data_IF_925027598898
#
_entry.id   IF_925027598898
#
_cell.length_a   1.000
_cell.length_b   1.000
_cell.length_c   1.000
_cell.angle_alpha   90.00
_cell.angle_beta   90.00
_cell.angle_gamma   90.00
#
_symmetry.space_group_name_H-M   'P 1'
#
loop_
_entity.id
_entity.type
_entity.pdbx_description
1 polymer ?
#
# COMPACT_ATOMS: atom_id res chain seq x y z
N UNK A 1 12.71 -8.85 -10.32
CA UNK A 1 12.00 -7.42 -10.91
C UNK A 1 11.18 -7.36 -11.06
N UNK A 2 10.48 -7.07 -9.45
CA UNK A 2 9.21 -7.20 -9.07
C UNK A 2 7.71 -6.34 -10.43
N UNK A 3 8.42 -5.37 -11.27
CA UNK A 3 8.03 -4.56 -11.89
C UNK A 3 7.55 -5.16 -13.55
N UNK A 4 7.77 -6.01 -13.63
CA UNK A 4 8.08 -6.57 -14.98
C UNK A 4 6.62 -6.95 -15.52
N UNK A 5 5.95 -7.68 -14.26
CA UNK A 5 4.75 -8.42 -14.39
C UNK A 5 3.49 -7.84 -14.24
N UNK A 6 3.46 -6.34 -14.30
CA UNK A 6 2.30 -5.40 -14.38
C UNK A 6 1.80 -4.71 -15.60
N UNK A 7 2.89 -4.45 -16.56
CA UNK A 7 2.98 -3.38 -18.04
C UNK A 7 3.60 -4.71 -19.03
N UNK A 8 2.72 -5.35 -19.72
CA UNK A 8 3.13 -6.21 -20.77
C UNK A 8 2.33 -5.09 -21.89
N UNK A 9 3.08 -4.57 -22.78
CA UNK A 9 4.37 -5.03 -23.60
C UNK A 9 5.75 -4.46 -23.14
N UNK A 10 5.89 -3.57 -21.72
CA UNK A 10 7.13 -2.40 -21.88
C UNK A 10 7.92 -3.40 -20.73
N UNK A 11 9.27 -3.75 -21.45
CA UNK A 11 10.17 -4.35 -20.42
C UNK A 11 11.17 -3.18 -19.68
N UNK A 12 10.89 -2.96 -18.54
CA UNK A 12 11.45 -2.27 -17.65
C UNK A 12 12.66 -2.47 -17.58
N UNK A 13 13.35 -2.00 -18.47
CA UNK A 13 15.13 -2.24 -18.49
C UNK A 13 15.81 -1.09 -17.39
N UNK A 14 16.88 -1.19 -17.28
CA UNK A 14 17.94 0.26 -16.57
C UNK A 14 17.84 1.17 -17.89
N UNK A 15 17.68 2.53 -17.63
CA UNK A 15 18.20 3.20 -18.62
C UNK A 15 19.14 3.56 -19.09
N UNK A 16 18.73 3.12 -20.21
CA UNK A 16 20.52 3.74 -21.16
C UNK A 16 20.61 5.00 -21.62
N UNK A 17 19.38 5.63 -21.67
CA UNK A 17 19.86 7.30 -21.90
C UNK A 17 19.68 8.07 -21.30
N UNK A 18 20.54 9.49 -21.20
CA UNK A 18 20.10 10.68 -20.54
C UNK A 18 18.72 11.29 -20.55
N UNK A 19 18.86 12.34 -19.73
CA UNK A 19 17.59 13.35 -19.93
C UNK A 19 16.39 13.18 -19.18
N UNK A 20 16.90 12.24 -18.09
CA UNK A 20 15.91 12.01 -17.24
C UNK A 20 15.40 13.15 -15.66
N UNK A 21 15.01 13.96 -15.93
CA UNK A 21 14.68 15.08 -14.31
C UNK A 21 13.93 14.66 -13.67
N UNK A 22 14.42 15.17 -12.11
CA UNK A 22 13.72 15.10 -11.25
C UNK A 22 12.62 16.34 -10.72
N UNK A 23 11.03 15.94 -11.20
CA UNK A 23 11.03 17.34 -11.52
C UNK A 23 10.05 17.29 -10.27
N UNK A 24 9.89 18.39 -9.72
CA UNK A 24 9.34 18.98 -8.52
C UNK A 24 7.62 19.14 -9.12
N UNK A 25 6.80 18.39 -8.58
CA UNK A 25 5.73 18.67 -8.73
C UNK A 25 4.72 19.39 -10.26
N UNK A 26 3.66 19.95 -10.05
CA UNK A 26 3.32 20.36 -11.39
C UNK A 26 4.00 21.85 -12.12
N UNK A 27 4.98 22.33 -11.40
CA UNK A 27 5.91 23.40 -11.64
C UNK A 27 6.92 23.12 -12.80
N UNK A 28 7.30 21.89 -13.22
CA UNK A 28 8.21 21.71 -14.67
C UNK A 28 9.56 21.94 -14.43
N UNK A 29 10.10 22.50 -13.20
CA UNK A 29 11.15 22.90 -12.51
C UNK A 29 12.35 21.23 -12.31
N UNK A 30 13.07 21.40 -13.32
CA UNK A 30 14.18 20.31 -12.89
C UNK A 30 15.10 20.34 -11.36
N UNK A 31 14.56 19.77 -10.56
CA UNK A 31 14.79 19.99 -9.15
C UNK A 31 16.15 18.81 -8.78
N UNK A 32 16.26 18.12 -10.18
CA UNK A 32 17.92 17.43 -10.19
C UNK A 32 18.04 16.05 -11.31
N UNK A 33 19.52 16.21 -11.88
CA UNK A 33 19.84 15.84 -12.51
C UNK A 33 20.96 14.12 -12.04
N UNK A 34 19.64 12.92 -12.31
CA UNK A 34 20.22 11.55 -11.87
C UNK A 34 21.66 11.24 -12.53
N UNK A 35 22.15 10.69 -12.01
CA UNK A 35 23.38 10.06 -13.25
C UNK A 35 23.59 8.93 -14.47
N UNK A 36 23.69 9.50 -15.68
CA UNK A 36 23.65 9.05 -16.85
C UNK A 36 25.07 7.76 -17.08
N UNK A 37 24.38 6.96 -17.67
CA UNK A 37 25.08 6.09 -18.16
C UNK A 37 24.66 5.05 -17.64
N UNK A 38 24.43 3.74 -18.66
CA UNK A 38 24.40 2.23 -17.78
C UNK A 38 25.01 1.90 -16.88
N UNK A 39 26.19 2.04 -17.13
CA UNK A 39 27.81 1.26 -16.33
C UNK A 39 27.41 1.73 -15.31
N UNK A 40 27.40 3.41 -14.97
CA UNK A 40 27.26 3.96 -13.77
C UNK A 40 26.22 3.84 -13.03
N UNK A 41 24.98 3.38 -13.64
CA UNK A 41 23.75 3.42 -12.85
C UNK A 41 23.89 1.78 -12.62
N UNK A 42 24.48 0.83 -13.39
CA UNK A 42 24.63 -0.30 -12.60
C UNK A 42 25.60 -0.72 -11.20
N UNK A 43 26.37 0.04 -11.30
CA UNK A 43 27.67 0.09 -10.20
C UNK A 43 26.87 0.68 -9.18
N UNK A 44 26.11 2.03 -9.10
CA UNK A 44 25.45 2.47 -8.03
C UNK A 44 24.69 1.81 -7.33
N UNK A 45 23.91 1.19 -8.33
CA UNK A 45 22.68 -0.11 -8.00
C UNK A 45 23.45 -1.60 -7.36
N UNK A 46 24.30 -1.91 -7.48
CA UNK A 46 25.65 -3.01 -7.12
C UNK A 46 26.04 -2.06 -5.73
N UNK A 47 26.37 -1.43 -5.67
CA UNK A 47 26.65 -0.34 -4.14
C UNK A 47 25.15 -0.69 -3.55
N UNK A 48 24.46 -0.07 -3.63
CA UNK A 48 23.00 0.03 -3.07
C UNK A 48 22.48 -1.35 -2.67
N UNK A 49 22.96 -2.01 -3.37
CA UNK A 49 22.28 -3.78 -3.48
C UNK A 49 23.29 -3.94 -1.61
N UNK A 50 24.36 -3.88 -1.74
CA UNK A 50 25.68 -4.14 -0.53
C UNK A 50 25.59 -3.31 0.32
N UNK A 51 25.10 -1.97 0.15
CA UNK A 51 25.01 -1.34 1.63
C UNK A 51 23.19 -1.85 2.20
N UNK A 52 22.55 -2.15 1.79
CA UNK A 52 21.04 -3.06 2.42
C UNK A 52 21.29 -3.89 3.19
N UNK A 53 22.74 -5.24 2.21
CA UNK A 53 22.62 -6.43 2.41
C UNK A 53 23.98 -6.71 3.82
N UNK A 54 24.98 -5.62 3.81
CA UNK A 54 26.39 -5.30 4.66
C UNK A 54 26.48 -4.36 5.47
N UNK A 55 24.97 -3.42 5.55
CA UNK A 55 25.01 -2.25 6.65
C UNK A 55 25.80 -2.85 8.04
N UNK A 56 26.10 -3.80 8.50
CA UNK A 56 26.48 -4.15 9.84
C UNK A 56 25.71 -3.67 10.94
N UNK A 57 25.78 -3.05 11.71
CA UNK A 57 25.04 -3.11 13.45
C UNK A 57 23.86 -1.94 13.02
N UNK A 58 23.84 -1.06 11.75
CA UNK A 58 22.85 0.03 11.54
C UNK A 58 21.58 -0.41 12.00
N UNK A 59 20.65 0.44 12.42
CA UNK A 59 19.55 -0.24 12.69
C UNK A 59 18.55 -0.13 11.24
N UNK A 60 17.52 -1.15 11.19
CA UNK A 60 17.13 -1.06 9.46
C UNK A 60 16.11 -0.33 8.92
N UNK A 61 15.61 0.83 9.85
CA UNK A 61 14.98 1.76 10.05
C UNK A 61 15.76 3.00 8.85
N UNK A 62 17.48 3.18 9.47
CA UNK A 62 18.05 3.84 9.19
C UNK A 62 18.65 4.10 8.24
N UNK A 63 18.41 2.22 7.67
CA UNK A 63 19.29 1.47 6.51
C UNK A 63 17.93 1.89 5.53
N UNK A 64 17.02 1.56 5.97
CA UNK A 64 15.98 1.75 5.18
C UNK A 64 15.48 3.51 4.49
N UNK A 65 15.91 4.71 5.46
CA UNK A 65 15.72 5.94 4.97
C UNK A 65 16.88 6.12 3.88
N UNK A 66 18.13 5.52 4.32
CA UNK A 66 19.48 5.98 3.44
C UNK A 66 18.53 5.32 2.20
N UNK A 67 18.90 3.92 1.87
CA UNK A 67 18.51 3.08 1.12
C UNK A 67 17.52 4.05 -0.11
N UNK A 68 16.18 4.32 0.52
CA UNK A 68 14.94 5.24 0.28
C UNK A 68 15.60 6.17 -0.93
N UNK A 69 16.67 7.04 -0.10
CA UNK A 69 17.17 8.28 -0.66
C UNK A 69 18.29 7.65 -2.03
N UNK A 70 19.00 6.87 -2.08
CA UNK A 70 19.91 6.86 -2.81
C UNK A 70 18.85 6.13 -4.30
N UNK A 71 18.03 5.06 -3.85
CA UNK A 71 17.60 4.22 -5.03
C UNK A 71 16.71 6.00 -5.56
N UNK A 72 16.05 6.55 -5.20
CA UNK A 72 15.51 7.49 -5.81
C UNK A 72 16.76 9.00 -6.68
N UNK A 73 17.64 9.04 -5.71
CA UNK A 73 18.76 10.08 -6.31
C UNK A 73 19.43 8.75 -7.49
N UNK A 74 19.32 7.65 -7.49
CA UNK A 74 20.19 6.68 -8.83
C UNK A 74 18.92 7.15 -9.81
N UNK A 75 17.90 7.16 -9.74
CA UNK A 75 16.51 6.96 -10.68
C UNK A 75 16.74 5.91 -11.97
N UNK A 76 16.99 4.77 -11.43
CA UNK A 76 17.34 3.81 -12.15
C UNK A 76 16.88 3.55 -14.03
N UNK A 77 15.01 3.38 -13.78
CA UNK A 77 13.97 3.47 -14.68
C UNK A 77 13.86 4.74 -15.45
N UNK A 78 12.95 4.42 -16.23
CA UNK A 78 12.60 5.74 -17.07
C UNK A 78 11.37 6.05 -16.74
N UNK A 79 10.62 5.27 -16.05
CA UNK A 79 9.18 5.40 -15.83
C UNK A 79 8.87 4.56 -14.38
N UNK A 80 8.58 5.08 -13.33
CA UNK A 80 8.38 4.37 -12.29
C UNK A 80 9.09 4.27 -10.96
N UNK A 81 10.42 4.84 -11.08
CA UNK A 81 11.39 5.27 -9.91
C UNK A 81 10.32 5.10 -8.39
N UNK A 82 9.36 6.42 -8.15
CA UNK A 82 8.87 6.72 -7.14
C UNK A 82 8.09 5.10 -6.62
N UNK A 83 7.23 4.69 -7.61
CA UNK A 83 6.61 3.62 -7.05
C UNK A 83 7.35 2.37 -6.71
N UNK A 84 8.04 2.06 -7.11
CA UNK A 84 9.29 1.08 -7.38
C UNK A 84 10.68 1.41 -5.76
N UNK A 85 10.51 2.51 -5.54
CA UNK A 85 11.66 3.12 -4.42
C UNK A 85 10.37 2.71 -2.94
N UNK A 86 9.29 3.03 -3.08
CA UNK A 86 8.08 3.25 -1.92
C UNK A 86 8.10 1.58 -2.00
N UNK A 87 8.09 0.52 -2.75
CA UNK A 87 7.86 -1.21 -2.52
C UNK A 87 8.85 -1.34 -2.03
N UNK A 88 10.02 -1.07 -2.21
CA UNK A 88 11.00 -1.41 -2.10
C UNK A 88 11.15 -1.23 -0.52
N UNK A 89 10.92 0.02 -0.08
CA UNK A 89 10.81 0.11 1.30
C UNK A 89 9.93 -0.76 2.37
N UNK A 90 9.07 -1.13 2.03
CA UNK A 90 8.10 -2.15 2.58
C UNK A 90 9.19 -3.62 2.44
N UNK A 91 9.14 -4.08 1.32
CA UNK A 91 10.03 -5.06 1.24
C UNK A 91 11.27 -5.61 2.00
N UNK A 92 12.33 -4.57 2.39
CA UNK A 92 13.50 -4.56 3.33
C UNK A 92 12.77 -4.20 4.57
N UNK A 93 11.56 -4.16 4.59
CA UNK A 93 11.35 -4.06 6.47
C UNK A 93 10.59 -5.13 6.45
N UNK A 94 10.59 -5.94 5.55
CA UNK A 94 9.76 -7.49 6.06
C UNK A 94 10.96 -8.34 5.44
N UNK A 95 12.13 -8.14 4.78
CA UNK A 95 13.21 -8.70 4.97
C UNK A 95 14.59 -8.10 6.30
N UNK A 96 14.05 -7.55 6.59
CA UNK A 96 14.63 -7.14 8.33
C UNK A 96 13.97 -7.70 9.15
N UNK A 97 13.05 -8.24 9.32
CA UNK A 97 12.19 -8.81 9.96
C UNK A 97 11.19 -7.97 10.89
N UNK A 98 11.25 -6.46 10.17
CA UNK A 98 10.06 -5.25 11.47
C UNK A 98 8.67 -5.58 10.61
N UNK A 99 8.81 -6.11 9.43
CA UNK A 99 7.03 -6.48 9.51
C UNK A 99 6.89 -8.10 8.73
N UNK A 100 5.88 -8.38 8.98
CA UNK A 100 5.92 -9.81 8.43
C UNK A 100 4.86 -9.34 7.35
N UNK A 101 4.26 -9.05 7.16
CA UNK A 101 3.59 -8.63 5.58
C UNK A 101 3.50 -6.59 5.53
N UNK A 102 3.59 -6.66 3.88
CA UNK A 102 3.67 -5.38 3.27
C UNK A 102 2.19 -4.27 4.00
N UNK A 103 2.10 -3.99 4.48
CA UNK A 103 1.03 -3.37 5.35
C UNK A 103 0.89 -1.48 5.59
N UNK A 104 2.34 -1.69 6.17
CA UNK A 104 2.82 -0.40 6.38
C UNK A 104 2.52 0.88 5.21
N UNK A 105 1.76 1.63 5.21
CA UNK A 105 1.59 3.10 4.30
C UNK A 105 1.99 3.74 4.23
N UNK A 106 3.53 3.76 4.57
CA UNK A 106 4.54 5.65 4.34
C UNK A 106 4.23 5.98 3.41
N UNK A 107 3.65 5.55 2.41
CA UNK A 107 3.23 6.63 1.38
C UNK A 107 2.40 7.86 1.75
N UNK A 108 1.35 7.29 2.85
CA UNK A 108 0.49 8.82 3.25
C UNK A 108 1.05 9.57 3.39
N UNK A 109 2.00 9.61 4.61
CA UNK A 109 2.97 10.55 4.65
C UNK A 109 3.32 11.22 4.00
N UNK A 110 4.32 10.93 3.24
CA UNK A 110 5.00 11.39 1.73
C UNK A 110 4.39 12.26 0.93
N UNK A 111 2.85 12.32 0.29
CA UNK A 111 1.86 12.03 0.23
C UNK A 111 1.37 14.19 0.69
N UNK A 112 1.24 13.89 2.07
CA UNK A 112 0.67 14.77 2.93
C UNK A 112 1.98 15.73 2.91
N UNK A 113 2.70 15.27 2.97
CA UNK A 113 4.34 15.88 2.95
C UNK A 113 4.69 16.46 1.75
N UNK A 114 4.27 16.25 0.83
CA UNK A 114 5.05 16.25 -0.29
C UNK A 114 6.09 17.71 -0.71
N UNK A 115 5.78 18.19 -0.04
CA UNK A 115 6.78 19.87 -0.14
C UNK A 115 8.21 19.47 0.64
N UNK A 116 8.42 19.05 1.90
CA UNK A 116 9.10 18.25 2.76
C UNK A 116 9.81 17.11 2.41
N UNK A 117 9.39 16.25 1.51
CA UNK A 117 9.72 14.88 1.05
C UNK A 117 11.13 15.64 -0.02
N UNK A 118 10.59 16.78 -0.83
CA UNK A 118 11.28 16.88 -1.63
C UNK A 118 12.56 17.80 -1.42
N UNK A 119 12.42 18.57 -0.70
CA UNK A 119 13.19 19.48 0.15
C UNK A 119 13.96 19.13 0.98
N UNK A 120 13.75 17.53 1.61
CA UNK A 120 14.68 17.30 2.48
C UNK A 120 15.56 16.35 1.55
N UNK A 121 14.94 15.35 0.43
CA UNK A 121 15.51 15.04 -0.56
C UNK A 121 16.56 15.67 -1.46
N UNK A 122 16.47 16.97 -1.67
CA UNK A 122 17.63 17.78 -1.75
C UNK A 122 18.23 18.34 -0.93
N UNK A 123 18.06 18.49 0.13
CA UNK A 123 19.01 18.69 1.06
C UNK A 123 19.98 17.58 1.54
N UNK A 124 19.81 16.39 0.99
CA UNK A 124 20.96 15.20 1.30
C UNK A 124 21.59 15.48 0.45
N UNK A 125 21.81 15.85 -0.75
CA UNK A 125 22.17 15.94 -2.44
C UNK A 125 22.97 17.47 -2.13
N UNK A 126 22.61 18.74 -2.35
CA UNK A 126 23.31 19.65 -1.85
C UNK A 126 23.79 20.08 -0.94
N UNK A 127 23.57 19.25 0.41
CA UNK A 127 24.63 20.20 1.80
C UNK A 127 24.27 18.68 2.89
N UNK A 128 24.16 17.67 1.83
CA UNK A 128 24.71 16.40 3.27
C UNK A 128 23.69 16.51 4.47
N UNK A 129 22.79 16.89 4.48
CA UNK A 129 21.65 16.93 5.43
C UNK A 129 20.97 15.34 5.80
N UNK A 130 21.73 14.37 5.95
CA UNK A 130 21.17 12.91 5.92
C UNK A 130 20.48 12.87 7.62
N UNK A 131 20.85 13.65 8.53
CA UNK A 131 19.92 13.54 9.54
C UNK A 131 18.38 13.82 9.74
N UNK A 132 18.25 15.57 8.49
CA UNK A 132 16.50 15.50 8.53
C UNK A 132 16.30 14.95 7.68
N UNK A 133 16.66 14.48 6.66
CA UNK A 133 15.81 12.78 5.92
C UNK A 133 15.81 11.82 6.91
N UNK A 134 17.02 11.17 7.68
CA UNK A 134 16.70 10.16 8.15
C UNK A 134 15.58 10.64 9.14
N UNK A 135 15.54 11.56 10.22
CA UNK A 135 14.42 11.94 10.79
C UNK A 135 13.19 12.18 10.34
N UNK A 136 12.85 12.54 9.04
CA UNK A 136 11.87 12.75 8.39
C UNK A 136 10.93 11.44 7.87
N UNK A 137 11.60 10.20 7.71
CA UNK A 137 11.39 9.22 7.04
C UNK A 137 11.10 8.66 8.51
N UNK A 138 11.85 8.49 9.49
CA UNK A 138 11.46 7.79 10.66
C UNK A 138 9.89 8.14 11.46
N UNK A 139 9.38 9.74 11.54
CA UNK A 139 8.19 9.96 11.42
C UNK A 139 7.59 9.46 10.79
N UNK A 140 7.57 9.56 9.70
CA UNK A 140 6.58 8.71 8.69
C UNK A 140 6.21 7.86 9.01
N UNK A 141 7.67 6.56 9.47
CA UNK A 141 7.47 5.42 9.90
C UNK A 141 6.57 5.31 11.19
N UNK A 142 6.22 6.08 12.11
CA UNK A 142 6.12 5.72 13.55
C UNK A 142 4.42 6.65 13.15
N UNK A 143 4.08 7.50 12.40
CA UNK A 143 2.67 8.60 12.04
C UNK A 143 1.88 7.39 11.53
N UNK A 144 2.27 6.51 10.61
CA UNK A 144 1.90 5.57 9.61
C UNK A 144 1.76 4.38 10.19
N UNK A 145 2.65 4.16 11.01
CA UNK A 145 2.47 2.50 11.91
C UNK A 145 1.09 2.55 12.93
N UNK A 146 1.26 3.94 13.78
CA UNK A 146 0.07 4.59 14.65
C UNK A 146 -1.09 4.47 13.75
N UNK A 147 -1.18 4.74 12.82
CA UNK A 147 -2.23 5.08 11.75
C UNK A 147 -2.90 3.81 11.64
N UNK A 148 -2.18 2.68 11.04
CA UNK A 148 -1.97 1.46 10.53
C UNK A 148 -2.88 0.53 11.44
N UNK A 149 -2.32 0.78 12.66
CA UNK A 149 -2.84 0.03 14.18
C UNK A 149 -4.06 0.21 14.36
N UNK A 150 -4.21 1.90 14.67
CA UNK A 150 -5.97 2.33 14.72
C UNK A 150 -6.87 2.10 13.39
N UNK A 151 -6.55 1.86 12.44
CA UNK A 151 -7.38 1.70 11.23
C UNK A 151 -7.64 -0.15 11.48
N UNK A 152 -6.60 -0.63 12.12
CA UNK A 152 -6.26 -2.28 11.93
C UNK A 152 -7.73 -2.72 13.20
N UNK A 153 -7.43 -1.84 14.57
CA UNK A 153 -8.54 -1.95 15.67
C UNK A 153 -10.16 -1.19 14.92
N UNK A 154 -10.50 -0.63 13.98
CA UNK A 154 -11.47 0.21 13.45
C UNK A 154 -11.98 -0.79 12.75
N UNK A 155 -11.41 -1.40 11.75
CA UNK A 155 -11.89 -2.85 11.08
C UNK A 155 -12.04 -3.96 11.89
N UNK A 156 -11.38 -4.36 12.60
CA UNK A 156 -11.66 -6.06 14.23
C UNK A 156 -13.09 -5.05 14.69
N UNK A 157 -13.43 -3.75 15.09
CA UNK A 157 -14.25 -3.52 16.20
C UNK A 157 -15.54 -3.72 15.33
N UNK A 158 -15.51 -3.15 13.70
CA UNK A 158 -16.73 -3.32 12.36
C UNK A 158 -17.17 -4.67 12.51
N UNK A 159 -15.99 -5.43 12.84
CA UNK A 159 -15.84 -7.00 12.19
C UNK A 159 -16.92 -7.56 13.43
N UNK A 160 -16.36 -7.52 14.56
CA UNK A 160 -17.13 -7.64 15.53
C UNK A 160 -18.92 -7.47 15.35
N UNK A 161 -19.28 -6.30 15.37
CA UNK A 161 -20.12 -5.74 14.94
C UNK A 161 -21.07 -6.31 14.43
N UNK A 162 -20.34 -6.41 13.20
CA UNK A 162 -21.45 -7.17 11.57
C UNK A 162 -21.62 -8.58 11.98
N UNK A 163 -20.37 -9.17 12.57
CA UNK A 163 -20.51 -10.69 13.09
C UNK A 163 -21.88 -10.80 14.30
N UNK A 164 -21.88 -9.76 15.04
CA UNK A 164 -23.05 -9.73 16.02
C UNK A 164 -24.08 -9.44 15.77
N UNK A 165 -24.53 -8.44 14.72
CA UNK A 165 -25.89 -8.22 13.53
C UNK A 165 -26.08 -9.01 12.98
N UNK A 166 -25.49 -10.04 12.61
CA UNK A 166 -25.62 -11.15 11.63
C UNK A 166 -26.30 -12.58 12.76
N UNK A 167 -25.60 -12.59 13.52
CA UNK A 167 -26.24 -13.37 14.56
C UNK A 167 -27.74 -13.16 15.21
N UNK A 168 -28.08 -11.79 15.31
CA UNK A 168 -29.06 -11.41 15.40
C UNK A 168 -30.22 -11.49 14.70
N UNK A 169 -30.02 -10.91 13.53
CA UNK A 169 -31.03 -10.64 12.33
C UNK A 169 -31.21 -11.59 10.88
N UNK A 170 -30.20 -12.76 11.19
CA UNK A 170 -29.91 -13.83 9.97
C UNK A 170 -29.05 -14.82 10.49
N UNK A 171 -29.33 -15.15 11.73
CA UNK A 171 -28.74 -16.32 12.47
C UNK A 171 -29.10 -17.95 11.26
N UNK A 172 -29.93 -18.14 10.34
CA UNK A 172 -29.80 -19.38 9.83
C UNK A 172 -28.62 -19.31 8.59
N UNK A 173 -28.16 -18.11 8.18
CA UNK A 173 -27.20 -18.11 7.41
C UNK A 173 -25.83 -17.85 8.04
N UNK A 174 -25.55 -17.65 9.19
CA UNK A 174 -24.31 -16.80 9.88
C UNK A 174 -23.71 -18.36 10.04
N UNK A 175 -22.04 -17.96 9.51
CA UNK A 175 -21.03 -18.81 9.45
C UNK A 175 -19.97 -17.88 9.84
N UNK A 176 -18.66 -17.89 10.70
CA UNK A 176 -17.21 -17.61 10.81
C UNK A 176 -16.82 -17.07 9.54
N UNK A 177 -16.64 -17.93 8.56
CA UNK A 177 -16.43 -17.86 7.12
C UNK A 177 -16.91 -17.11 6.46
N UNK A 178 -18.42 -16.64 6.73
CA UNK A 178 -19.18 -15.98 5.86
C UNK A 178 -18.80 -14.55 5.90
N UNK A 179 -18.48 -14.49 7.44
CA UNK A 179 -18.16 -12.46 8.20
C UNK A 179 -16.51 -12.34 7.39
N UNK A 180 -15.98 -13.20 7.45
CA UNK A 180 -14.48 -12.82 7.09
C UNK A 180 -14.16 -12.56 5.82
N UNK A 181 -15.46 -13.98 4.97
CA UNK A 181 -15.36 -13.26 3.48
C UNK A 181 -15.84 -11.99 2.82
N UNK A 182 -16.48 -11.23 3.97
CA UNK A 182 -17.30 -10.05 3.71
C UNK A 182 -16.22 -9.26 3.26
N UNK A 183 -15.38 -9.44 4.72
CA UNK A 183 -13.83 -8.62 4.89
C UNK A 183 -13.19 -8.51 4.23
N UNK A 184 -12.54 -9.98 3.83
CA UNK A 184 -11.65 -10.08 2.31
C UNK A 184 -12.42 -9.23 1.30
N UNK A 185 -13.31 -9.70 0.94
CA UNK A 185 -14.26 -9.45 -0.12
C UNK A 185 -15.26 -8.22 0.12
N UNK A 186 -14.69 -6.89 0.14
CA UNK A 186 -15.51 -5.92 0.80
C UNK A 186 -16.35 -5.10 -1.10
N UNK A 187 -16.13 -6.06 -1.79
CA UNK A 187 -16.85 -5.76 -3.28
C UNK A 187 -17.07 -7.69 -3.49
N UNK A 188 -18.56 -8.07 -2.77
CA UNK A 188 -19.03 -9.24 -2.68
C UNK A 188 -19.91 -9.94 -3.85
N UNK A 189 -19.16 -11.14 -4.97
CA UNK A 189 -19.92 -11.58 -5.83
C UNK A 189 -20.60 -12.96 -5.39
N UNK A 190 -21.59 -13.61 -5.89
CA UNK A 190 -21.95 -15.20 -5.97
C UNK A 190 -20.84 -16.18 -5.59
N UNK A 191 -19.77 -15.90 -7.03
CA UNK A 191 -18.81 -16.53 -7.30
C UNK A 191 -17.82 -16.68 -6.41
N UNK A 192 -17.59 -15.43 -5.45
CA UNK A 192 -16.93 -15.61 -4.15
C UNK A 192 -17.36 -16.47 -3.38
N UNK A 193 -18.30 -16.55 -3.00
CA UNK A 193 -18.94 -17.49 -1.83
C UNK A 193 -18.86 -18.97 -2.44
N UNK A 194 -18.92 -19.29 -3.65
CA UNK A 194 -19.01 -20.51 -4.44
C UNK A 194 -17.51 -20.96 -4.03
N UNK A 195 -16.31 -19.92 -4.48
CA UNK A 195 -14.76 -20.40 -4.64
C UNK A 195 -14.26 -20.94 -3.05
N UNK A 196 -15.05 -19.91 -2.45
CA UNK A 196 -14.27 -20.20 -0.51
C UNK A 196 -14.92 -21.61 -0.08
N UNK A 197 -15.84 -22.00 -1.03
CA UNK A 197 -17.10 -23.21 -0.56
C UNK A 197 -17.81 -23.30 0.55
N UNK A 198 -18.25 -21.61 0.64
CA UNK A 198 -19.65 -21.31 1.78
C UNK A 198 -20.95 -22.00 1.02
N UNK A 199 -21.12 -22.19 0.42
CA UNK A 199 -22.74 -22.48 -0.62
C UNK A 199 -22.46 -22.31 -1.98
N UNK A 200 -22.74 -23.00 -2.61
CA UNK A 200 -23.50 -23.19 -3.71
C UNK A 200 -24.21 -21.99 -4.64
N UNK A 201 -24.09 -21.43 -6.20
CA UNK A 201 -24.74 -20.58 -6.73
C UNK A 201 -26.30 -20.04 -5.66
N UNK A 202 -26.98 -20.84 -5.98
CA UNK A 202 -28.39 -20.46 -5.53
C UNK A 202 -28.82 -20.40 -4.10
N UNK A 203 -27.87 -20.75 -3.27
CA UNK A 203 -27.77 -20.80 -1.58
C UNK A 203 -26.71 -19.02 -1.47
N UNK A 204 -26.29 -19.09 -2.18
CA UNK A 204 -25.12 -17.95 -2.02
C UNK A 204 -25.70 -16.59 -2.51
N UNK A 205 -26.67 -16.61 -4.12
CA UNK A 205 -27.64 -15.82 -4.28
C UNK A 205 -28.32 -15.46 -2.96
N UNK A 206 -28.94 -16.56 -2.31
CA UNK A 206 -29.85 -16.12 -1.11
C UNK A 206 -29.04 -14.93 0.20
N UNK A 207 -27.97 -16.29 0.53
CA UNK A 207 -27.35 -15.07 1.80
C UNK A 207 -26.96 -13.52 1.31
N UNK A 208 -26.65 -13.44 -0.20
CA UNK A 208 -26.02 -12.11 -0.67
C UNK A 208 -27.45 -10.96 -0.04
N UNK A 209 -28.52 -11.26 -0.65
CA UNK A 209 -29.96 -10.89 -0.57
C UNK A 209 -30.19 -10.92 0.53
N UNK A 210 -29.87 -11.63 1.60
CA UNK A 210 -30.53 -11.26 2.55
C UNK A 210 -30.21 -10.35 3.66
N UNK A 211 -28.50 -10.84 4.00
CA UNK A 211 -27.32 -9.74 3.90
C UNK A 211 -27.68 -8.30 3.50
N UNK A 212 -28.05 -8.05 2.53
CA UNK A 212 -28.91 -6.76 1.97
C UNK A 212 -29.80 -6.24 2.67
N UNK A 213 -30.78 -7.45 2.65
CA UNK A 213 -32.14 -6.72 3.36
C UNK A 213 -32.11 -6.58 4.72
N UNK A 214 -31.03 -7.14 5.54
CA UNK A 214 -30.64 -6.82 6.82
C UNK A 214 -29.57 -5.32 6.77
N UNK A 215 -29.43 -4.95 5.83
CA UNK A 215 -28.32 -3.93 6.11
C UNK A 215 -27.00 -3.81 6.10
N UNK A 216 -26.32 -4.93 5.87
CA UNK A 216 -25.35 -5.19 5.60
C UNK A 216 -24.41 -5.05 4.76
N UNK A 217 -24.85 -5.17 3.74
CA UNK A 217 -24.89 -5.40 2.46
C UNK A 217 -25.30 -4.56 1.41
N UNK A 218 -24.99 -4.11 0.35
CA UNK A 218 -25.63 -3.24 -0.50
C UNK A 218 -25.72 -3.35 -2.15
N UNK A 219 -26.99 -4.28 -2.43
CA UNK A 219 -27.11 -4.70 -3.90
C UNK A 219 -26.48 -3.65 -4.85
N UNK A 220 -25.69 -3.85 -5.75
CA UNK A 220 -25.42 -3.08 -7.28
C UNK A 220 -25.69 -3.54 -8.39
N UNK A 221 -26.39 -3.82 -9.12
CA UNK A 221 -26.45 -4.02 -10.71
C UNK A 221 -25.34 -3.63 -11.59
N UNK A 222 -24.26 -3.98 -12.15
CA UNK A 222 -23.03 -3.89 -13.19
C UNK A 222 -23.84 -4.73 -14.51
N UNK A 223 -24.23 -4.27 -15.06
CA UNK A 223 -24.59 -4.81 -16.61
C UNK A 223 -25.34 -6.16 -16.11
N UNK A 224 -25.15 -7.15 -16.32
CA UNK A 224 -25.55 -8.56 -15.77
C UNK A 224 -25.48 -9.09 -15.10
N UNK A 225 -24.40 -8.53 -13.89
CA UNK A 225 -23.92 -9.03 -13.08
C UNK A 225 -24.42 -8.62 -11.89
N UNK A 226 -24.51 -9.15 -10.54
CA UNK A 226 -24.90 -8.28 -9.28
C UNK A 226 -23.69 -8.25 -8.33
N UNK A 227 -23.35 -7.32 -7.87
CA UNK A 227 -22.17 -7.03 -7.09
C UNK A 227 -23.00 -6.41 -5.62
N UNK A 228 -22.51 -7.08 -4.70
CA UNK A 228 -22.68 -6.57 -3.46
C UNK A 228 -21.50 -5.78 -2.76
N UNK A 229 -21.54 -4.28 -1.94
CA UNK A 229 -20.60 -4.24 -1.48
C UNK A 229 -20.81 -4.24 -0.05
N UNK A 230 -20.25 -3.79 0.79
CA UNK A 230 -20.47 -3.53 2.30
C UNK A 230 -20.20 -2.22 2.63
N UNK A 231 -21.21 -1.35 2.96
CA UNK A 231 -20.68 -0.04 2.94
C UNK A 231 -19.91 0.73 4.01
N UNK A 232 -20.13 -0.33 5.36
CA UNK A 232 -19.63 1.01 6.09
C UNK A 232 -17.95 0.40 6.21
N UNK A 233 -17.80 -1.09 5.66
CA UNK A 233 -16.09 -1.27 5.71
C UNK A 233 -15.55 -0.63 4.73
N UNK A 234 -15.91 -0.44 3.46
CA UNK A 234 -16.18 0.93 2.52
C UNK A 234 -15.80 2.16 2.67
N UNK A 235 -16.54 2.83 3.84
CA UNK A 235 -16.37 3.76 4.20
C UNK A 235 -15.16 4.21 5.24
N UNK A 236 -14.90 2.39 6.09
CA UNK A 236 -13.77 3.07 7.19
C UNK A 236 -12.41 2.82 6.00
N UNK A 237 -12.39 1.81 5.15
CA UNK A 237 -11.70 2.00 4.31
C UNK A 237 -10.77 2.90 3.27
N UNK A 238 -11.86 3.85 3.18
CA UNK A 238 -11.61 4.60 2.37
C UNK A 238 -11.21 6.49 2.98
N UNK A 239 -12.13 6.26 4.11
CA UNK A 239 -12.25 7.43 4.92
C UNK A 239 -10.89 7.14 5.79
N UNK A 240 -10.53 8.82 6.29
CA UNK A 240 -9.72 9.31 7.12
C UNK A 240 -9.79 8.24 8.38
N UNK A 241 -11.04 9.08 8.67
CA UNK A 241 -11.32 8.72 9.90
C UNK A 241 -11.15 7.09 10.54
N UNK A 242 -11.76 7.11 11.90
CA UNK A 242 -11.85 5.42 12.41
C UNK A 242 -13.24 5.37 12.89
N UNK A 243 -14.14 6.15 12.57
CA UNK A 243 -15.62 6.06 12.97
C UNK A 243 -16.33 5.32 11.86
N UNK A 244 -17.53 4.69 12.25
CA UNK A 244 -18.39 4.12 10.59
C UNK A 244 -19.62 4.11 11.85
N UNK A 245 -20.99 4.49 10.94
CA UNK A 245 -22.03 4.15 11.16
C UNK A 245 -22.47 2.91 12.21
N UNK A 246 -22.75 2.07 13.39
CA UNK A 246 -23.26 0.85 14.17
C UNK A 246 -24.64 0.34 12.89
N UNK A 247 -24.95 -0.68 13.34
CA UNK A 247 -26.23 -1.06 12.30
C UNK A 247 -27.21 -0.95 13.39
#
# INVERSE_FOLDING_TARGET
>A
MVCNAIKHPYEMAIRKTGGTALKGGNSGNVVYTPPEGEETIRGKLANWERFIHESGDLDPLIIMAAAHYQFEAIHPFTDGNGRTGRILNSLLLIEKGLLDLPILYLSRYIIENRADYYRLLLGVTERQDWESWIIYILDGVADTADWTVSKIDAIRRLFEQTRQHIRTHAQGIYTHELVNLLFEQPYTRIANLEAAGIAKRQTASKYLKELSDIGVLQEIVIGRDKLFIHPRLMELLRGEGNSFTSF
#
